data_IF_509034342694
#
_entry.id   IF_509034342694
#
_cell.length_a   1.000
_cell.length_b   1.000
_cell.length_c   1.000
_cell.angle_alpha   90.00
_cell.angle_beta   90.00
_cell.angle_gamma   90.00
#
_symmetry.space_group_name_H-M   'P 1'
#
loop_
_entity.id
_entity.type
_entity.pdbx_description
1 polymer ?
#
# COMPACT_ATOMS: atom_id res chain seq x y z
N UNK A 1 15.89 -3.93 -7.33
CA UNK A 1 14.92 -3.99 -8.03
C UNK A 1 14.09 -4.67 -8.32
N UNK A 2 12.64 -4.18 -8.83
CA UNK A 2 11.17 -5.08 -9.12
C UNK A 2 11.34 -5.39 -10.35
N UNK A 3 11.18 -6.91 -10.28
CA UNK A 3 11.34 -7.96 -11.84
C UNK A 3 10.00 -7.87 -12.73
N UNK A 4 9.27 -7.34 -11.89
CA UNK A 4 7.94 -7.16 -13.07
C UNK A 4 8.02 -5.56 -13.15
N UNK A 5 7.38 -5.75 -14.55
CA UNK A 5 7.02 -4.31 -15.22
C UNK A 5 5.61 -3.51 -14.45
N UNK A 6 4.77 -4.18 -14.39
CA UNK A 6 3.51 -4.18 -13.67
C UNK A 6 4.01 -3.05 -12.47
N UNK A 7 2.66 -1.90 -12.92
CA UNK A 7 3.23 -0.37 -12.11
C UNK A 7 1.73 -0.40 -11.14
N UNK A 8 0.71 -1.61 -11.42
CA UNK A 8 -0.23 -1.00 -10.73
C UNK A 8 -1.25 -0.58 -11.72
N UNK A 9 -2.55 -0.75 -10.93
CA UNK A 9 -3.51 -0.35 -11.97
C UNK A 9 -3.83 1.23 -11.50
N UNK A 10 -3.24 1.91 -10.76
CA UNK A 10 -3.51 3.46 -10.83
C UNK A 10 -2.21 3.91 -10.07
N UNK A 11 -2.26 5.20 -10.36
CA UNK A 11 -1.04 5.86 -9.70
C UNK A 11 -1.38 6.80 -8.31
N UNK A 12 -0.66 7.40 -7.54
CA UNK A 12 -0.94 7.99 -6.88
C UNK A 12 -1.34 9.28 -7.69
N UNK A 13 -1.21 9.81 -8.45
CA UNK A 13 -1.54 11.03 -9.43
C UNK A 13 -3.35 10.90 -9.88
N UNK A 14 -3.61 9.37 -9.86
CA UNK A 14 -5.04 9.64 -10.55
C UNK A 14 -6.03 8.42 -9.41
N UNK A 15 -5.38 8.51 -8.40
CA UNK A 15 -5.80 8.17 -7.43
C UNK A 15 -7.77 8.24 -7.22
N UNK A 16 -8.05 9.96 -7.54
CA UNK A 16 -9.45 10.31 -7.26
C UNK A 16 -10.59 9.73 -8.37
N UNK A 17 -9.47 9.59 -9.97
CA UNK A 17 -10.40 8.89 -11.21
C UNK A 17 -11.08 7.23 -10.66
N UNK A 18 -10.09 7.18 -9.52
CA UNK A 18 -11.03 5.04 -9.40
C UNK A 18 -11.61 5.56 -8.05
N UNK A 19 -12.37 6.67 -7.68
CA UNK A 19 -12.96 6.96 -6.29
C UNK A 19 -14.05 5.90 -6.19
N UNK A 20 -14.36 5.15 -5.38
CA UNK A 20 -15.48 3.87 -5.11
C UNK A 20 -14.85 2.54 -6.02
N UNK A 21 -13.66 2.44 -6.88
CA UNK A 21 -13.45 1.36 -7.30
C UNK A 21 -12.00 0.58 -6.31
N UNK A 22 -11.98 -1.10 -6.73
CA UNK A 22 -11.29 -1.97 -6.19
C UNK A 22 -10.31 -1.57 -7.20
N UNK A 23 -8.54 -0.88 -6.47
CA UNK A 23 -7.59 -1.17 -7.66
C UNK A 23 -6.16 -1.82 -6.98
N UNK A 24 -5.32 -2.09 -7.84
CA UNK A 24 -4.37 -3.14 -7.30
C UNK A 24 -3.61 -1.85 -7.62
N UNK A 25 -2.16 -1.76 -6.81
CA UNK A 25 -1.44 -0.71 -6.36
C UNK A 25 -0.06 -1.43 -6.35
N UNK A 26 0.88 -1.14 -6.54
CA UNK A 26 2.39 -0.95 -6.04
C UNK A 26 3.09 0.16 -5.90
N UNK A 27 3.75 0.03 -4.68
CA UNK A 27 4.12 0.75 -3.74
C UNK A 27 5.34 0.24 -2.77
N UNK A 28 6.17 1.43 -2.48
CA UNK A 28 7.47 1.36 -1.45
C UNK A 28 6.83 1.51 -0.15
N UNK A 29 7.02 0.56 1.32
CA UNK A 29 6.34 1.24 2.01
C UNK A 29 7.21 2.07 2.85
N UNK A 30 7.01 3.42 3.03
CA UNK A 30 8.03 4.69 3.63
C UNK A 30 7.74 4.71 5.04
N UNK A 31 6.51 4.28 5.70
CA UNK A 31 5.95 5.02 6.83
C UNK A 31 4.46 3.92 7.64
N UNK A 32 4.12 3.95 9.22
CA UNK A 32 3.11 3.09 9.55
C UNK A 32 3.09 3.95 10.34
N UNK A 33 1.49 4.26 10.76
CA UNK A 33 1.39 4.39 11.97
C UNK A 33 0.43 3.48 12.94
N UNK A 34 0.30 3.69 13.86
CA UNK A 34 -0.64 2.69 14.52
C UNK A 34 -1.30 3.50 15.33
N UNK A 35 -3.02 3.05 14.87
CA UNK A 35 -4.25 3.99 15.59
C UNK A 35 -4.43 2.69 16.33
N UNK A 36 -4.95 3.18 17.48
CA UNK A 36 -5.96 2.09 18.64
C UNK A 36 -7.60 2.49 18.28
N UNK A 37 -8.35 1.42 17.91
CA UNK A 37 -9.73 2.22 18.07
C UNK A 37 -10.37 2.09 19.07
N UNK A 38 -11.51 2.49 19.21
CA UNK A 38 -12.42 2.53 20.64
C UNK A 38 -12.36 1.10 21.17
N UNK A 39 -12.40 0.06 20.26
CA UNK A 39 -12.88 -1.01 20.77
C UNK A 39 -11.72 -2.14 21.20
N UNK A 40 -10.22 -1.14 21.27
CA UNK A 40 -8.86 -1.34 21.46
C UNK A 40 -8.41 -2.37 20.29
N UNK A 41 -9.15 -2.26 19.03
CA UNK A 41 -8.33 -3.10 17.88
C UNK A 41 -7.12 -2.10 17.47
N UNK A 42 -5.92 -2.82 16.79
CA UNK A 42 -5.11 -1.56 15.85
C UNK A 42 -5.66 -1.71 14.62
N UNK A 43 -5.68 -0.12 13.82
CA UNK A 43 -5.62 0.15 13.11
C UNK A 43 -4.38 0.05 12.43
N UNK A 44 -3.81 0.09 11.03
CA UNK A 44 -2.60 0.96 11.01
C UNK A 44 -3.09 2.23 9.63
N UNK A 45 -2.06 2.81 9.73
CA UNK A 45 -2.13 4.20 8.09
C UNK A 45 -0.61 3.78 7.66
N UNK A 46 -0.62 4.00 6.63
CA UNK A 46 0.53 3.49 5.87
C UNK A 46 0.90 4.47 4.44
N UNK A 47 1.81 4.97 4.41
CA UNK A 47 2.17 5.92 3.31
C UNK A 47 3.32 5.11 2.66
N UNK A 48 2.61 5.12 1.33
CA UNK A 48 3.75 4.31 -0.02
C UNK A 48 4.32 5.06 -0.44
N UNK A 49 5.49 4.84 -1.47
CA UNK A 49 5.83 5.63 -3.07
C UNK A 49 5.19 4.80 -4.55
N UNK A 50 4.86 5.32 -4.83
CA UNK A 50 4.26 4.48 -5.88
C UNK A 50 5.21 4.14 -7.28
N UNK A 51 5.40 3.77 -8.34
CA UNK A 51 6.30 3.52 -9.35
C UNK A 51 7.05 5.29 -10.02
N UNK A 52 5.90 6.01 -9.82
CA UNK A 52 6.64 7.12 -10.01
C UNK A 52 7.31 8.17 -9.07
N UNK A 53 7.55 7.52 -7.68
CA UNK A 53 7.70 8.54 -6.60
C UNK A 53 6.82 9.31 -6.11
N UNK A 54 5.44 9.34 -6.72
CA UNK A 54 4.85 9.47 -5.49
C UNK A 54 3.77 9.00 -4.31
N UNK A 55 3.46 9.67 -3.55
CA UNK A 55 3.12 9.08 -2.30
C UNK A 55 0.95 8.83 -2.32
N UNK A 56 1.29 8.18 -1.22
CA UNK A 56 0.06 7.31 -1.57
C UNK A 56 -0.36 6.60 -0.38
N UNK A 57 -1.89 7.56 0.43
CA UNK A 57 -1.90 6.63 1.56
C UNK A 57 -2.51 5.38 1.69
N UNK A 58 -2.49 4.94 2.59
CA UNK A 58 -3.64 3.42 2.92
C UNK A 58 -4.11 3.08 4.08
N UNK A 59 -5.25 2.49 4.02
CA UNK A 59 -5.82 2.08 5.31
C UNK A 59 -5.71 0.82 5.83
N UNK A 60 -5.29 0.06 6.90
CA UNK A 60 -5.63 -1.06 7.00
C UNK A 60 -6.28 -1.27 8.06
N UNK A 61 -7.34 -2.39 8.32
CA UNK A 61 -8.29 -2.27 9.28
C UNK A 61 -8.08 -3.78 9.69
N UNK A 62 -8.35 -3.90 11.13
CA UNK A 62 -7.94 -5.27 11.51
C UNK A 62 -8.06 -6.16 11.04
N UNK A 63 -8.84 -6.57 10.43
CA UNK A 63 -9.48 -7.92 9.86
C UNK A 63 -7.91 -8.30 8.64
N UNK A 64 -8.22 -6.86 8.15
CA UNK A 64 -7.34 -7.04 6.83
C UNK A 64 -5.73 -7.51 6.86
N UNK A 65 -5.51 -6.42 8.24
CA UNK A 65 -3.86 -7.11 8.83
C UNK A 65 -3.43 -8.46 9.65
N UNK A 66 -5.09 -9.18 10.02
CA UNK A 66 -4.73 -10.34 10.60
C UNK A 66 -4.40 -11.35 9.58
N UNK A 67 -4.52 -10.76 8.16
CA UNK A 67 -4.45 -11.91 6.79
C UNK A 67 -3.61 -11.39 6.72
N UNK A 68 -3.58 -10.05 6.31
CA UNK A 68 -2.17 -9.67 5.65
C UNK A 68 -1.66 -8.75 6.25
N UNK A 69 -0.62 -8.97 6.81
CA UNK A 69 -0.01 -8.02 7.99
C UNK A 69 1.11 -7.48 7.00
N UNK A 70 2.01 -6.68 7.76
CA UNK A 70 3.20 -5.99 7.62
C UNK A 70 4.45 -6.73 7.22
N UNK A 71 5.22 -6.93 6.44
CA UNK A 71 6.31 -8.02 7.04
C UNK A 71 7.46 -6.88 6.61
N UNK A 72 7.58 -5.80 7.22
CA UNK A 72 8.59 -4.82 7.06
C UNK A 72 8.93 -4.17 5.93
N UNK A 73 9.49 -2.90 5.64
CA UNK A 73 10.02 -2.42 4.50
C UNK A 73 10.29 -3.32 3.41
N UNK A 74 9.79 -2.57 2.40
CA UNK A 74 9.95 -3.19 1.04
C UNK A 74 8.87 -2.97 -0.13
N UNK A 75 8.42 -3.51 -1.05
CA UNK A 75 7.75 -2.97 -2.26
C UNK A 75 6.68 -4.34 -2.00
N UNK A 76 5.03 -3.74 -2.24
CA UNK A 76 4.28 -4.38 -1.94
C UNK A 76 2.97 -4.28 -2.63
N UNK A 77 2.49 -4.91 -3.22
CA UNK A 77 1.39 -5.49 -4.14
C UNK A 77 0.25 -5.73 -3.25
N UNK A 78 -1.22 -4.23 -3.39
CA UNK A 78 -1.80 -3.30 -2.79
C UNK A 78 -2.99 -4.04 -3.66
N UNK A 79 -3.94 -4.78 -3.15
CA UNK A 79 -5.77 -4.56 -3.50
C UNK A 79 -6.40 -3.84 -2.37
N UNK A 80 -7.11 -2.39 -2.90
CA UNK A 80 -8.21 -1.90 -1.83
C UNK A 80 -9.29 -1.46 -2.64
N UNK A 81 -9.79 -0.50 -2.14
CA UNK A 81 -10.63 0.36 -2.70
C UNK A 81 -10.50 1.79 -2.43
N UNK A 82 -10.93 2.57 -3.12
CA UNK A 82 -10.10 4.15 -3.08
C UNK A 82 -11.08 4.46 -2.74
N UNK A 83 -10.80 5.32 -1.44
CA UNK A 83 -11.76 5.93 -0.45
C UNK A 83 -11.72 7.84 -0.47
N UNK A 84 -12.53 8.35 -0.49
CA UNK A 84 -11.77 9.98 0.21
C UNK A 84 -12.33 9.90 1.47
N UNK A 85 -11.41 10.84 1.81
CA UNK A 85 -11.70 11.47 3.24
C UNK A 85 -10.80 12.94 3.49
N UNK A 86 -11.27 13.75 3.86
CA UNK A 86 -11.18 15.26 3.50
C UNK A 86 -10.91 15.74 1.90
N UNK A 87 -11.25 15.33 1.27
CA UNK A 87 -10.88 15.64 -0.12
C UNK A 87 -9.62 14.75 -0.25
N UNK A 88 -9.03 14.04 0.11
CA UNK A 88 -8.08 13.15 0.09
C UNK A 88 -8.42 11.90 -0.28
N UNK A 89 -7.62 11.33 -1.55
CA UNK A 89 -7.64 9.83 -1.98
C UNK A 89 -6.92 8.67 -0.78
N UNK A 90 -7.56 8.07 -0.46
CA UNK A 90 -6.78 6.73 0.15
C UNK A 90 -7.02 5.45 -0.07
N UNK A 91 -6.48 4.50 -0.13
CA UNK A 91 -6.28 3.15 -0.40
C UNK A 91 -6.96 2.62 0.88
N UNK A 92 -8.19 1.96 0.90
CA UNK A 92 -8.83 1.23 2.11
C UNK A 92 -8.30 -0.50 1.57
N UNK A 93 -7.17 -0.96 2.20
CA UNK A 93 -6.52 -2.32 2.01
C UNK A 93 -7.39 -3.45 2.32
N UNK A 94 -7.91 -4.16 1.48
CA UNK A 94 -8.39 -5.29 1.15
C UNK A 94 -6.92 -6.76 1.30
N UNK A 95 -5.92 -6.65 0.91
CA UNK A 95 -5.38 -7.92 0.45
C UNK A 95 -4.12 -7.22 0.40
N UNK A 96 -2.90 -7.11 1.01
CA UNK A 96 -1.55 -7.10 0.30
C UNK A 96 -0.37 -8.04 0.34
N UNK A 97 0.70 -7.98 -0.51
CA UNK A 97 1.57 -9.00 -0.23
C UNK A 97 3.01 -8.10 -0.69
N UNK A 98 3.77 -8.59 0.27
CA UNK A 98 5.14 -8.34 -0.12
C UNK A 98 5.46 -8.56 -1.21
N UNK A 99 6.21 -8.06 -1.97
CA UNK A 99 6.92 -8.96 -3.75
C UNK A 99 8.36 -8.75 -3.31
N UNK A 100 8.70 -10.48 -3.63
CA UNK A 100 10.10 -10.39 -3.82
C UNK A 100 11.13 -9.05 -4.76
N UNK A 101 12.35 -8.71 -3.77
CA UNK A 101 13.06 -8.59 -4.82
C UNK A 101 14.15 -9.37 -5.02
N UNK A 102 14.30 -9.15 -6.74
CA UNK A 102 15.68 -10.27 -7.14
C UNK A 102 16.43 -9.49 -6.62
N UNK A 103 17.95 -10.03 -6.08
CA UNK A 103 18.90 -9.32 -5.85
C UNK A 103 19.84 -8.79 -6.91
N UNK A 104 19.70 -7.56 -7.01
CA UNK A 104 20.92 -7.12 -8.21
C UNK A 104 22.29 -7.43 -8.07
N UNK A 105 22.78 -8.28 -9.15
CA UNK A 105 24.29 -8.91 -8.61
C UNK A 105 25.25 -7.35 -8.11
N UNK A 106 24.57 -6.16 -8.25
CA UNK A 106 25.92 -5.24 -7.56
C UNK A 106 25.46 -5.17 -5.80
N UNK A 107 24.09 -5.23 -5.75
CA UNK A 107 23.97 -5.55 -4.19
C UNK A 107 24.09 -6.75 -3.90
N UNK A 108 24.74 -7.91 -4.00
CA UNK A 108 24.87 -8.75 -3.80
C UNK A 108 26.11 -8.85 -2.65
N UNK A 109 26.67 -8.11 -2.76
CA UNK A 109 27.82 -8.28 -2.51
C UNK A 109 28.26 -8.71 -1.18
#
# INVERSE_FOLDING_TARGET
>A
MLKTSFRGEALARNLMDHLGRKVRMVGRLVTIKYVKTVKGEIMNFAAFLDADGEFFDTVHFPASLKEHPFRGYGIYLILGRVVEEFGFPSLEVEKMAKLPLKPDPRDAA
#
